data_IF_012886701795
#
_entry.id   IF_012886701795
#
_cell.length_a   1.000
_cell.length_b   1.000
_cell.length_c   1.000
_cell.angle_alpha   90.00
_cell.angle_beta   90.00
_cell.angle_gamma   90.00
#
_symmetry.space_group_name_H-M   'P 1'
#
loop_
_entity.id
_entity.type
_entity.pdbx_description
1 polymer ?
#
# COMPACT_ATOMS: atom_id res chain seq x y z
N UNK A 1 31.53 -36.00 -12.23
CA UNK A 1 30.84 -34.99 -13.26
C UNK A 1 30.26 -33.81 -12.14
N UNK A 2 31.01 -32.40 -12.57
CA UNK A 2 30.20 -31.65 -11.76
C UNK A 2 28.96 -31.38 -12.11
N UNK A 3 27.85 -31.38 -10.75
CA UNK A 3 26.83 -31.51 -10.34
C UNK A 3 25.84 -29.70 -11.16
N UNK A 4 26.99 -28.67 -11.23
CA UNK A 4 27.00 -27.24 -11.89
C UNK A 4 27.01 -26.99 -12.97
N UNK A 5 26.09 -26.63 -13.57
CA UNK A 5 26.29 -25.67 -14.76
C UNK A 5 27.15 -24.41 -14.97
N UNK A 6 28.21 -24.31 -15.04
CA UNK A 6 29.34 -23.28 -15.61
C UNK A 6 28.24 -21.61 -15.99
N UNK A 7 27.77 -22.17 -17.35
CA UNK A 7 26.73 -21.50 -17.77
C UNK A 7 25.89 -20.52 -16.84
N UNK A 8 25.37 -21.10 -16.02
CA UNK A 8 24.19 -20.69 -15.18
C UNK A 8 24.74 -19.61 -13.95
N UNK A 9 26.14 -19.49 -13.93
CA UNK A 9 26.62 -18.85 -12.60
C UNK A 9 26.60 -17.57 -12.50
N UNK A 10 25.59 -16.84 -12.42
CA UNK A 10 25.56 -14.80 -12.34
C UNK A 10 26.77 -14.95 -11.90
N UNK A 11 27.71 -14.20 -13.04
CA UNK A 11 29.13 -13.76 -12.83
C UNK A 11 29.31 -12.07 -12.11
N UNK A 12 27.88 -11.66 -12.53
CA UNK A 12 27.90 -9.99 -12.14
C UNK A 12 27.46 -9.77 -10.73
N UNK A 13 27.50 -10.81 -9.61
CA UNK A 13 27.84 -10.60 -8.17
C UNK A 13 28.90 -10.29 -7.80
N UNK A 14 29.87 -10.73 -8.58
CA UNK A 14 31.38 -10.58 -8.52
C UNK A 14 32.00 -8.92 -8.84
N UNK A 15 31.57 -8.36 -9.90
CA UNK A 15 31.82 -7.15 -10.60
C UNK A 15 31.19 -6.36 -9.42
N UNK A 16 32.17 -6.07 -9.02
CA UNK A 16 32.02 -3.77 -7.89
C UNK A 16 31.01 -3.32 -8.94
N UNK A 17 31.22 -2.64 -9.71
CA UNK A 17 30.40 -2.18 -10.97
C UNK A 17 28.75 -2.37 -11.16
N UNK A 18 28.63 -3.84 -10.69
CA UNK A 18 27.42 -4.20 -11.05
C UNK A 18 26.40 -3.58 -10.06
N UNK A 19 25.09 -3.21 -10.85
CA UNK A 19 24.06 -2.71 -10.40
C UNK A 19 23.46 -3.36 -9.10
N UNK A 20 23.94 -4.48 -8.99
CA UNK A 20 23.50 -5.63 -8.06
C UNK A 20 23.96 -5.49 -6.38
N UNK A 21 25.24 -4.92 -6.70
CA UNK A 21 25.72 -4.63 -5.65
C UNK A 21 25.91 -3.05 -5.14
N UNK A 22 24.93 -2.32 -5.69
CA UNK A 22 24.87 -0.85 -5.15
C UNK A 22 24.43 -0.60 -4.50
N UNK A 23 25.09 0.33 -3.31
CA UNK A 23 24.11 0.29 -2.07
C UNK A 23 23.34 0.85 -2.10
N UNK A 24 22.26 0.86 -1.58
CA UNK A 24 21.08 1.66 -2.27
C UNK A 24 20.47 2.61 -0.65
N UNK A 25 21.24 2.27 -0.17
CA UNK A 25 21.03 3.06 1.03
C UNK A 25 21.59 4.46 0.90
N UNK A 26 22.07 4.29 -0.13
CA UNK A 26 22.96 6.08 -0.71
C UNK A 26 22.26 6.72 -1.09
N UNK A 27 21.14 6.29 -1.81
CA UNK A 27 20.30 6.84 -2.44
C UNK A 27 18.79 7.70 -1.41
N UNK A 28 19.49 7.06 -0.03
CA UNK A 28 18.26 7.67 0.64
C UNK A 28 18.41 9.07 0.70
N UNK A 29 17.60 9.92 0.67
CA UNK A 29 17.74 11.12 1.13
C UNK A 29 18.02 11.52 2.59
N UNK A 30 18.68 12.77 2.77
CA UNK A 30 18.96 12.62 4.75
C UNK A 30 17.60 13.52 5.57
N UNK A 31 16.50 13.91 4.09
CA UNK A 31 15.43 14.23 4.79
C UNK A 31 14.20 12.81 5.43
N UNK A 32 14.92 11.90 5.64
CA UNK A 32 14.16 11.16 6.23
C UNK A 32 14.34 10.59 7.68
N UNK A 33 13.17 10.34 8.30
CA UNK A 33 12.68 10.60 9.24
C UNK A 33 13.30 9.71 10.20
N UNK A 34 13.67 9.69 11.75
CA UNK A 34 13.76 8.85 12.70
C UNK A 34 13.09 7.16 12.55
N UNK A 35 13.43 6.13 12.69
CA UNK A 35 13.04 5.10 12.64
C UNK A 35 11.78 4.94 13.36
N UNK A 36 10.53 4.43 13.28
CA UNK A 36 9.12 4.50 13.70
C UNK A 36 9.10 2.73 13.53
N UNK A 37 8.62 2.86 15.14
CA UNK A 37 8.53 1.27 15.32
C UNK A 37 7.24 1.07 15.58
N UNK A 38 6.95 -0.05 15.46
CA UNK A 38 5.46 -0.69 15.30
C UNK A 38 4.48 -0.50 16.64
N UNK A 39 5.11 0.10 17.30
CA UNK A 39 4.06 0.41 18.69
C UNK A 39 3.83 2.09 18.30
N UNK A 40 4.82 2.67 17.94
CA UNK A 40 4.30 3.86 17.84
C UNK A 40 3.42 4.30 16.78
N UNK A 41 3.78 3.39 15.56
CA UNK A 41 2.34 3.30 14.65
C UNK A 41 1.23 3.33 15.13
N UNK A 42 1.37 1.95 15.78
CA UNK A 42 -0.31 1.93 17.00
C UNK A 42 -0.50 3.07 17.25
N UNK A 43 -0.02 3.84 18.07
CA UNK A 43 -0.80 4.59 18.31
C UNK A 43 -1.27 6.14 17.84
N UNK A 44 -0.80 5.80 16.85
CA UNK A 44 -1.30 6.94 15.92
C UNK A 44 -2.28 6.00 14.47
N UNK A 45 -2.42 5.22 14.69
CA UNK A 45 -3.91 4.72 14.36
C UNK A 45 -4.70 4.55 15.14
N UNK A 46 -4.47 4.58 16.35
CA UNK A 46 -5.67 4.85 17.64
C UNK A 46 -6.30 6.25 17.62
N UNK A 47 -5.20 7.35 17.02
CA UNK A 47 -5.27 8.82 16.61
C UNK A 47 -6.29 8.79 15.47
N UNK A 48 -6.19 8.40 14.45
CA UNK A 48 -6.97 8.06 13.59
C UNK A 48 -8.34 7.56 13.90
N UNK A 49 -8.38 6.35 14.55
CA UNK A 49 -9.63 5.91 14.85
C UNK A 49 -10.23 7.46 15.78
N UNK A 50 -9.59 8.00 16.00
CA UNK A 50 -10.39 8.52 16.99
C UNK A 50 -11.26 9.89 16.14
N UNK A 51 -10.28 10.37 15.42
CA UNK A 51 -10.86 11.68 14.23
C UNK A 51 -11.79 10.85 13.52
N UNK A 52 -12.24 9.88 12.74
CA UNK A 52 -12.88 9.02 12.13
C UNK A 52 -14.57 8.91 13.06
N UNK A 53 -14.01 8.91 14.49
CA UNK A 53 -15.49 7.98 15.53
C UNK A 53 -15.80 9.96 16.13
N UNK A 54 -15.16 11.36 15.06
CA UNK A 54 -15.71 12.73 15.62
C UNK A 54 -15.80 12.89 14.15
N UNK A 55 -16.06 12.06 12.72
CA UNK A 55 -16.67 12.41 12.04
C UNK A 55 -15.08 13.48 11.04
N UNK A 56 -14.40 13.53 11.46
CA UNK A 56 -13.33 14.81 11.34
C UNK A 56 -12.24 14.07 9.82
N UNK A 57 -12.91 13.43 8.65
CA UNK A 57 -12.44 12.93 7.67
C UNK A 57 -10.96 13.06 7.50
N UNK A 58 -11.09 14.83 7.14
CA UNK A 58 -9.88 15.45 6.40
C UNK A 58 -8.96 15.10 7.43
N UNK A 59 -9.06 15.73 8.67
CA UNK A 59 -8.11 15.77 9.71
C UNK A 59 -7.66 14.40 9.98
N UNK A 60 -8.69 13.48 9.67
CA UNK A 60 -7.87 11.71 9.46
C UNK A 60 -6.53 11.70 8.80
N UNK A 61 -7.17 11.75 7.29
CA UNK A 61 -6.32 11.75 6.18
C UNK A 61 -5.21 12.67 6.21
N UNK A 62 -4.89 13.98 6.59
CA UNK A 62 -3.86 14.76 6.51
C UNK A 62 -3.06 14.41 7.86
N UNK A 63 -3.45 14.17 9.13
CA UNK A 63 -2.41 13.50 9.93
C UNK A 63 -1.97 12.01 9.95
N UNK A 64 -2.73 11.03 9.20
CA UNK A 64 -2.18 9.85 8.93
C UNK A 64 -1.08 10.01 7.54
N UNK A 65 -1.43 10.95 7.04
CA UNK A 65 -0.55 11.01 5.71
C UNK A 65 0.83 11.71 6.27
N UNK A 66 0.40 12.66 7.18
CA UNK A 66 1.99 13.15 7.87
C UNK A 66 3.06 12.49 9.16
N UNK A 67 2.18 11.43 9.40
CA UNK A 67 3.02 10.94 10.20
C UNK A 67 3.38 9.60 9.53
N UNK A 68 3.63 9.13 8.55
CA UNK A 68 3.60 8.14 7.67
C UNK A 68 5.07 7.56 8.01
N UNK A 69 5.50 6.25 8.44
CA UNK A 69 6.87 5.81 8.88
C UNK A 69 7.90 5.67 7.66
N UNK A 70 8.24 6.46 7.14
CA UNK A 70 8.90 6.27 5.81
C UNK A 70 10.30 5.64 6.76
N UNK A 71 10.76 5.95 7.41
CA UNK A 71 12.15 5.16 8.03
C UNK A 71 11.60 4.22 9.10
N UNK A 72 10.30 3.95 8.83
CA UNK A 72 10.30 2.90 10.19
C UNK A 72 10.07 0.82 9.85
N UNK A 73 10.01 -0.06 10.85
CA UNK A 73 10.31 -0.98 10.39
C UNK A 73 9.12 -1.68 9.44
N UNK A 74 9.31 -2.78 9.00
CA UNK A 74 8.06 -3.49 8.14
C UNK A 74 6.85 -3.98 8.76
N UNK A 75 6.96 -3.99 10.15
CA UNK A 75 5.93 -3.82 10.90
C UNK A 75 4.91 -2.57 11.43
N UNK A 76 5.69 -1.61 11.58
CA UNK A 76 5.19 -0.11 11.28
C UNK A 76 4.63 0.16 10.27
N UNK A 77 5.07 -0.44 9.06
CA UNK A 77 4.82 0.13 7.82
C UNK A 77 3.58 -0.95 7.26
N UNK A 78 3.33 -2.21 7.66
CA UNK A 78 2.24 -2.65 7.60
C UNK A 78 1.18 -2.05 8.24
N UNK A 79 1.18 -1.62 9.98
CA UNK A 79 0.42 -1.47 11.01
C UNK A 79 -0.39 0.17 10.14
N UNK A 80 0.27 0.67 9.54
CA UNK A 80 0.60 2.53 8.96
C UNK A 80 -0.79 2.08 7.74
N UNK A 81 -0.32 1.01 6.73
CA UNK A 81 -1.06 1.03 5.79
C UNK A 81 -2.25 0.52 6.18
N UNK A 82 -2.52 -0.54 6.61
CA UNK A 82 -3.97 -0.62 7.34
C UNK A 82 -4.66 0.59 8.37
N UNK A 83 -3.94 1.60 8.59
CA UNK A 83 -5.04 2.43 8.90
C UNK A 83 -5.14 3.67 7.81
N UNK A 84 -4.19 3.69 6.57
CA UNK A 84 -4.55 4.37 5.84
C UNK A 84 -5.71 3.88 4.97
N UNK A 85 -6.05 2.48 5.24
CA UNK A 85 -6.87 1.89 4.19
C UNK A 85 -8.24 2.26 5.00
N UNK A 86 -8.29 2.02 5.95
CA UNK A 86 -9.23 2.32 7.07
C UNK A 86 -9.79 3.83 6.93
N UNK A 87 -9.12 4.88 6.61
CA UNK A 87 -9.70 6.47 6.40
C UNK A 87 -10.18 6.31 5.05
N UNK A 88 -9.51 5.55 3.91
CA UNK A 88 -10.06 5.90 3.03
C UNK A 88 -11.04 4.99 2.63
N UNK A 89 -11.82 3.90 3.37
CA UNK A 89 -12.57 3.35 3.30
C UNK A 89 -13.88 3.80 4.19
N UNK A 90 -13.66 4.63 5.10
CA UNK A 90 -14.43 5.08 6.06
C UNK A 90 -15.00 6.68 5.50
N UNK A 91 -14.65 7.58 4.51
CA UNK A 91 -14.70 8.70 3.76
C UNK A 91 -15.87 8.03 2.33
N UNK A 92 -17.19 8.34 2.52
CA UNK A 92 -17.99 8.37 1.52
C UNK A 92 -17.53 8.96 -0.24
N UNK A 93 -17.86 8.03 -0.70
CA UNK A 93 -17.68 8.33 -1.98
C UNK A 93 -17.83 9.87 -2.36
N UNK A 94 -19.21 10.48 -2.01
CA UNK A 94 -19.74 11.80 -2.11
C UNK A 94 -18.66 12.86 -1.90
N UNK A 95 -17.59 12.45 -0.64
CA UNK A 95 -16.95 13.86 0.09
C UNK A 95 -14.93 13.11 -0.78
N UNK A 96 -15.20 12.45 -1.37
CA UNK A 96 -13.58 12.18 -1.91
C UNK A 96 -12.89 13.55 -2.42
N UNK A 97 -13.87 13.75 -3.39
CA UNK A 97 -13.09 14.96 -4.11
C UNK A 97 -12.75 16.24 -3.17
N UNK A 98 -13.65 16.80 -2.34
CA UNK A 98 -13.34 17.32 -1.36
C UNK A 98 -12.35 17.13 -0.70
N UNK A 99 -12.83 16.01 0.17
CA UNK A 99 -10.99 15.48 1.06
C UNK A 99 -9.97 16.31 0.31
N UNK A 100 -9.73 15.53 -1.28
CA UNK A 100 -8.75 15.23 -1.51
C UNK A 100 -8.41 16.75 -1.87
N UNK A 101 -8.99 17.42 -2.15
CA UNK A 101 -8.90 18.92 -2.48
C UNK A 101 -8.45 19.73 -0.99
N UNK A 102 -9.22 19.23 -0.09
CA UNK A 102 -8.67 20.28 1.08
C UNK A 102 -7.52 19.68 1.73
N UNK A 103 -7.09 18.39 1.52
CA UNK A 103 -5.60 17.62 2.22
C UNK A 103 -4.22 17.90 1.47
N UNK A 104 -4.85 17.91 -0.23
CA UNK A 104 -3.92 17.59 -1.31
C UNK A 104 -3.11 19.24 -1.43
N UNK A 105 -4.07 20.13 -1.55
CA UNK A 105 -3.66 21.45 -2.17
C UNK A 105 -3.07 22.74 -0.28
N UNK A 106 -2.33 23.17 -1.06
CA UNK A 106 -1.37 24.50 0.01
C UNK A 106 0.00 23.64 0.40
N UNK A 107 0.41 23.81 1.64
CA UNK A 107 1.52 24.02 1.93
C UNK A 107 1.61 22.29 2.64
N UNK A 108 2.64 21.90 1.96
CA UNK A 108 2.98 20.43 2.14
C UNK A 108 1.87 19.50 1.54
N UNK A 109 1.05 19.84 0.27
CA UNK A 109 -0.49 19.15 0.07
C UNK A 109 0.19 18.53 -1.23
N UNK A 110 1.21 18.80 -2.41
CA UNK A 110 1.97 17.76 -2.84
C UNK A 110 2.73 16.86 -2.15
N UNK A 111 3.89 16.76 -1.32
CA UNK A 111 4.31 16.11 0.31
C UNK A 111 3.07 15.30 0.61
N UNK A 112 1.43 15.56 0.75
CA UNK A 112 0.35 14.15 1.03
C UNK A 112 0.07 13.67 0.00
N UNK A 113 -0.35 13.89 -0.78
CA UNK A 113 -0.41 13.12 -2.48
C UNK A 113 0.33 12.42 -2.70
N UNK A 114 1.59 13.07 -2.76
CA UNK A 114 2.57 12.09 -3.25
C UNK A 114 2.59 10.67 -2.27
N UNK A 115 2.58 10.65 -1.05
CA UNK A 115 2.50 10.04 0.39
C UNK A 115 1.45 8.98 0.16
N UNK A 116 0.30 9.60 -0.31
CA UNK A 116 -0.96 8.68 -0.40
C UNK A 116 -0.91 7.99 -1.83
N UNK A 117 -0.47 8.58 -3.07
CA UNK A 117 -0.24 7.83 -4.00
C UNK A 117 0.89 6.63 -3.63
N UNK A 118 1.56 6.21 -3.09
CA UNK A 118 2.71 5.74 -2.45
C UNK A 118 1.70 4.02 -2.02
N UNK A 119 0.77 4.98 -0.71
CA UNK A 119 -0.01 3.97 -0.03
C UNK A 119 -0.72 3.33 -1.12
N UNK A 120 -1.49 4.14 -2.09
CA UNK A 120 -2.92 3.86 -3.40
C UNK A 120 -1.89 2.16 -3.95
N UNK A 121 -0.42 2.67 -4.61
CA UNK A 121 0.49 1.58 -4.68
C UNK A 121 0.59 0.01 -4.05
N UNK A 122 1.02 0.72 -2.86
CA UNK A 122 1.36 -0.27 -1.39
C UNK A 122 0.10 -1.18 -1.31
N UNK A 123 -1.16 -0.63 -1.47
CA UNK A 123 -2.40 -1.20 -1.26
C UNK A 123 -2.82 -2.33 -2.18
N UNK A 124 -2.47 -1.58 -3.38
CA UNK A 124 -2.98 -2.43 -4.71
C UNK A 124 -1.88 -4.09 -4.91
N UNK A 125 -0.36 -3.09 -4.30
CA UNK A 125 0.15 -4.90 -4.46
C UNK A 125 0.06 -5.63 -3.45
N UNK A 126 -0.45 -5.44 -1.62
CA UNK A 126 -0.55 -6.09 -0.85
C UNK A 126 -1.82 -7.32 -1.32
N UNK A 127 -0.99 -8.34 -0.94
CA UNK A 127 -1.94 -9.85 -1.44
C UNK A 127 -3.46 -9.80 -0.31
N UNK A 128 -4.62 -10.05 -1.81
CA UNK A 128 -5.54 -9.78 -1.47
C UNK A 128 -5.93 -10.95 -0.04
N UNK A 129 -6.70 -10.70 1.33
CA UNK A 129 -6.46 -11.15 2.33
C UNK A 129 -7.79 -12.43 1.41
N UNK A 130 -6.49 -13.79 1.55
CA UNK A 130 -7.03 -15.14 0.85
C UNK A 130 -8.30 -15.36 0.91
N UNK A 131 -9.17 -15.07 0.00
CA UNK A 131 -9.55 -16.42 -0.68
C UNK A 131 -8.46 -17.64 -1.41
N UNK A 132 -8.25 -18.06 -0.82
CA UNK A 132 -7.13 -19.42 -1.38
C UNK A 132 -7.07 -19.53 -2.65
N UNK A 133 -6.12 -19.22 -3.71
CA UNK A 133 -5.59 -19.45 -5.34
C UNK A 133 -5.53 -21.15 -4.97
N UNK A 134 -6.38 -21.74 -5.06
CA UNK A 134 -6.37 -22.58 -4.98
C UNK A 134 -5.86 -23.26 -6.30
N UNK A 135 -4.82 -24.08 -6.53
CA UNK A 135 -4.14 -24.24 -8.25
C UNK A 135 -4.79 -25.47 -7.75
N UNK A 136 -5.63 -25.72 -9.28
CA UNK A 136 -6.53 -27.16 -9.66
C UNK A 136 -5.26 -28.13 -9.25
N UNK A 137 -5.05 -28.81 -8.06
CA UNK A 137 -4.42 -29.96 -8.06
C UNK A 137 -5.71 -31.16 -8.26
N UNK A 138 -5.61 -31.43 -9.76
CA UNK A 138 -6.16 -32.32 -10.79
C UNK A 138 -5.93 -33.31 -9.78
N UNK A 139 -7.34 -34.18 -8.98
CA UNK A 139 -7.27 -35.40 -8.31
C UNK A 139 -8.41 -35.77 -9.34
N UNK A 140 -8.09 -37.32 -9.30
CA UNK A 140 -9.59 -37.79 -10.36
C UNK A 140 -10.48 -38.37 -9.88
N UNK A 141 -11.60 -37.79 -9.59
CA UNK A 141 -13.25 -37.99 -9.96
C UNK A 141 -13.44 -39.54 -8.14
N UNK A 142 -14.54 -39.45 -7.69
CA UNK A 142 -15.34 -39.82 -7.20
C UNK A 142 -16.83 -39.46 -7.09
N UNK A 143 -17.45 -40.16 -7.58
CA UNK A 143 -19.10 -39.62 -7.68
C UNK A 143 -19.86 -39.15 -6.04
N UNK A 144 -20.58 -38.09 -5.96
CA UNK A 144 -21.60 -38.76 -5.46
C UNK A 144 -22.33 -37.05 -5.09
N UNK A 145 -23.99 -37.01 -5.66
CA UNK A 145 -24.74 -36.04 -5.94
C UNK A 145 -25.16 -35.07 -4.76
N UNK A 146 -25.42 -33.50 -4.95
CA UNK A 146 -26.19 -32.63 -3.65
C UNK A 146 -26.26 -31.58 -4.26
N UNK A 147 -27.92 -30.97 -4.37
CA UNK A 147 -28.68 -29.61 -4.20
C UNK A 147 -27.73 -28.57 -3.88
N UNK A 148 -28.20 -27.76 -4.89
CA UNK A 148 -28.29 -26.50 -5.17
C UNK A 148 -28.51 -25.86 -3.90
N UNK A 149 -27.89 -24.94 -3.32
CA UNK A 149 -28.46 -24.05 -1.76
C UNK A 149 -27.79 -23.16 -2.53
N UNK A 150 -27.90 -22.21 -3.21
CA UNK A 150 -27.52 -20.51 -3.26
C UNK A 150 -27.80 -19.34 -1.78
N UNK A 151 -26.91 -19.55 -1.09
CA UNK A 151 -26.34 -18.80 -0.14
C UNK A 151 -25.54 -17.76 -0.25
N UNK A 152 -25.93 -16.49 -0.61
CA UNK A 152 -25.18 -15.34 -0.07
C UNK A 152 -23.59 -15.21 -0.23
N UNK A 153 -23.40 -14.98 -1.56
CA UNK A 153 -21.95 -14.62 -1.61
C UNK A 153 -21.40 -13.61 -0.86
N UNK A 154 -21.18 -13.38 0.38
CA UNK A 154 -20.35 -12.33 0.73
C UNK A 154 -18.69 -12.75 1.01
N UNK A 155 -18.13 -13.04 0.07
CA UNK A 155 -17.00 -13.28 0.28
C UNK A 155 -15.91 -12.77 -1.45
N UNK A 156 -15.99 -10.99 -0.63
CA UNK A 156 -15.20 -10.06 -2.08
C UNK A 156 -14.55 -8.70 -1.52
N UNK A 157 -13.90 -9.37 0.06
CA UNK A 157 -12.83 -8.04 0.68
C UNK A 157 -11.77 -7.38 -0.15
N UNK A 158 -11.00 -8.35 -1.01
CA UNK A 158 -9.99 -8.16 -1.89
C UNK A 158 -10.75 -7.45 -3.07
N UNK A 159 -11.89 -7.97 -3.54
CA UNK A 159 -12.36 -6.99 -4.93
C UNK A 159 -12.80 -5.82 -4.30
N UNK A 160 -13.48 -5.31 -3.60
CA UNK A 160 -14.10 -4.29 -2.99
C UNK A 160 -12.43 -3.08 -2.34
N UNK A 161 -11.71 -3.80 -1.67
CA UNK A 161 -10.95 -2.98 -1.31
C UNK A 161 -9.82 -2.31 -2.49
N UNK A 162 -9.72 -3.09 -3.31
CA UNK A 162 -9.24 -2.79 -4.94
C UNK A 162 -10.05 -2.02 -5.68
N UNK A 163 -11.12 -1.77 -5.61
CA UNK A 163 -12.25 -0.68 -5.95
C UNK A 163 -11.85 1.05 -5.64
N UNK A 164 -11.85 0.28 -3.94
CA UNK A 164 -11.84 1.38 -3.32
C UNK A 164 -10.65 2.12 -3.79
N UNK A 165 -9.76 1.79 -3.88
CA UNK A 165 -8.00 2.14 -4.07
C UNK A 165 -7.80 2.49 -5.09
N UNK A 166 -8.55 2.28 -6.54
CA UNK A 166 -8.45 2.26 -8.11
C UNK A 166 -9.67 3.73 -7.92
N UNK A 167 -10.88 4.08 -7.68
CA UNK A 167 -11.61 5.28 -7.21
C UNK A 167 -10.84 6.60 -6.52
N UNK A 168 -10.05 6.06 -5.05
CA UNK A 168 -8.75 7.20 -4.79
C UNK A 168 -8.03 7.25 -5.73
N UNK A 169 -7.35 6.73 -6.41
CA UNK A 169 -6.32 6.54 -7.39
C UNK A 169 -6.72 7.74 -8.42
N UNK A 170 -8.11 7.53 -9.12
CA UNK A 170 -8.42 8.50 -9.73
C UNK A 170 -8.55 10.12 -9.82
N UNK A 171 -9.08 9.83 -8.30
CA UNK A 171 -9.17 11.69 -7.67
C UNK A 171 -8.02 11.83 -7.69
N UNK A 172 -7.25 11.20 -6.66
CA UNK A 172 -5.63 11.95 -6.38
C UNK A 172 -5.28 12.22 -8.24
N UNK A 173 -5.44 11.82 -8.93
CA UNK A 173 -4.68 12.17 -10.06
C UNK A 173 -5.41 13.22 -11.13
N UNK A 174 -6.69 13.18 -10.38
CA UNK A 174 -7.72 14.52 -10.91
C UNK A 174 -7.03 15.89 -10.24
N UNK A 175 -6.46 15.74 -8.84
CA UNK A 175 -6.23 17.00 -8.06
C UNK A 175 -4.71 16.99 -8.66
N UNK A 176 -3.28 15.65 -8.19
CA UNK A 176 -2.11 16.20 -8.09
C UNK A 176 -1.72 16.07 -9.30
N UNK A 177 -2.06 15.62 -10.50
CA UNK A 177 -1.51 15.31 -11.89
C UNK A 177 -1.49 14.05 -12.30
N UNK A 178 -0.43 13.91 -12.93
CA UNK A 178 0.48 12.63 -13.75
C UNK A 178 1.69 12.70 -12.70
N UNK A 179 2.36 13.96 -12.61
CA UNK A 179 3.19 13.70 -12.10
C UNK A 179 3.78 13.36 -10.17
N UNK A 180 2.61 12.90 -9.88
CA UNK A 180 2.60 12.42 -8.73
C UNK A 180 3.00 11.00 -9.00
N UNK A 181 2.44 10.17 -10.09
CA UNK A 181 2.93 8.53 -9.98
C UNK A 181 4.33 8.56 -10.30
N UNK A 182 4.36 9.50 -11.54
CA UNK A 182 6.37 9.62 -11.55
C UNK A 182 7.25 9.73 -9.99
N UNK A 183 6.32 10.92 -9.54
CA UNK A 183 7.42 10.80 -8.19
C UNK A 183 7.43 9.71 -7.65
N UNK A 184 6.53 9.10 -7.23
CA UNK A 184 6.43 8.04 -6.74
C UNK A 184 7.05 6.79 -7.05
N UNK A 185 7.03 6.57 -8.16
CA UNK A 185 7.95 5.45 -8.93
C UNK A 185 9.53 5.52 -8.78
N UNK A 186 9.93 6.90 -8.51
CA UNK A 186 11.42 7.59 -8.77
C UNK A 186 11.72 7.97 -6.95
N UNK A 187 10.61 7.39 -5.60
CA UNK A 187 10.99 7.41 -4.42
C UNK A 187 11.44 7.02 -3.84
N UNK A 188 12.94 6.59 -3.14
CA UNK A 188 13.28 5.92 -2.51
C UNK A 188 13.17 5.87 -0.93
N UNK A 189 12.23 6.60 -0.61
CA UNK A 189 11.74 7.00 0.99
C UNK A 189 10.43 5.85 0.67
N UNK A 190 10.38 4.65 1.37
CA UNK A 190 9.44 3.59 1.32
C UNK A 190 8.36 4.22 2.71
N UNK A 191 6.55 3.48 2.52
CA UNK A 191 6.05 2.74 3.07
C UNK A 191 5.37 1.66 3.18
#
# INVERSE_FOLDING_TARGET
>A
MAQLNYRTINIDVLDPESSINFPMDTLLPPTLPAPTTSGAAASVVNQVRQLLRSGDNEGALRYVLETAPLGGDDRAKEVHLAAVVEVLQGIRQGEMSRVLEAVCTGEGGSERADCLMKYLYKGMAAPAPSGAAQSPRMSPQSTGFSQIQARNLGEGGGGQQMSVLLNWHEKLVEVAGTGSIVRVMTDRRTV
#
